data_IF_862835141527
#
_entry.id   IF_862835141527
#
_cell.length_a   1.000
_cell.length_b   1.000
_cell.length_c   1.000
_cell.angle_alpha   90.00
_cell.angle_beta   90.00
_cell.angle_gamma   90.00
#
_symmetry.space_group_name_H-M   'P 1'
#
loop_
_entity.id
_entity.type
_entity.pdbx_description
1 polymer ?
#
# COMPACT_ATOMS: atom_id res chain seq x y z
N UNK A 1 31.15 -36.36 14.47
CA UNK A 1 29.61 -35.58 14.01
C UNK A 1 29.90 -34.35 13.10
N UNK A 2 29.92 -34.65 11.59
CA UNK A 2 29.41 -33.34 10.65
C UNK A 2 28.72 -32.20 11.67
N UNK A 3 28.99 -30.56 10.98
CA UNK A 3 30.21 -30.52 9.22
C UNK A 3 30.27 -28.87 9.55
N UNK A 4 30.83 -28.29 9.16
CA UNK A 4 31.71 -26.63 8.94
C UNK A 4 30.61 -25.87 8.03
N UNK A 5 30.27 -24.89 8.41
CA UNK A 5 31.05 -23.58 7.19
C UNK A 5 30.49 -22.52 7.59
N UNK A 6 31.51 -21.61 8.43
CA UNK A 6 31.94 -20.06 7.97
C UNK A 6 33.01 -20.03 6.94
N UNK A 7 33.25 -19.01 6.14
CA UNK A 7 33.92 -18.39 5.31
C UNK A 7 33.69 -16.81 4.65
N UNK A 8 34.67 -16.67 4.65
CA UNK A 8 34.43 -14.40 5.01
C UNK A 8 35.57 -15.11 3.42
N UNK A 9 35.41 -13.90 3.24
CA UNK A 9 36.48 -13.07 1.70
C UNK A 9 36.76 -13.36 0.40
N UNK A 10 36.65 -12.23 -0.77
CA UNK A 10 36.88 -12.06 -1.55
C UNK A 10 37.12 -12.64 -2.65
N UNK A 11 36.80 -12.30 -4.09
CA UNK A 11 36.96 -12.13 -5.56
C UNK A 11 36.78 -10.80 -6.23
N UNK A 12 37.95 -10.72 -6.50
CA UNK A 12 38.89 -10.35 -7.46
C UNK A 12 38.46 -9.61 -8.84
N UNK A 13 38.76 -8.21 -8.81
CA UNK A 13 38.98 -7.58 -10.11
C UNK A 13 39.43 -8.55 -11.60
N UNK A 14 38.35 -8.50 -12.70
CA UNK A 14 38.89 -8.95 -13.72
C UNK A 14 38.48 -7.49 -15.17
N UNK A 15 39.00 -6.56 -15.50
CA UNK A 15 39.06 -6.06 -16.28
C UNK A 15 39.38 -7.37 -18.03
N UNK A 16 38.21 -7.35 -18.43
CA UNK A 16 38.44 -7.58 -19.60
C UNK A 16 37.89 -6.92 -20.86
N UNK A 17 39.14 -6.66 -21.82
CA UNK A 17 39.41 -5.47 -22.81
C UNK A 17 38.74 -6.19 -24.14
N UNK A 18 38.09 -4.99 -25.26
CA UNK A 18 37.69 -5.01 -26.78
C UNK A 18 36.90 -6.18 -26.94
N UNK A 19 35.91 -5.78 -27.75
CA UNK A 19 36.08 -4.74 -28.81
C UNK A 19 34.90 -4.68 -29.34
N UNK A 20 35.15 -3.41 -30.00
CA UNK A 20 33.62 -2.40 -30.57
C UNK A 20 33.70 -3.48 -31.76
N UNK A 21 32.50 -3.85 -32.45
CA UNK A 21 31.74 -4.85 -33.92
C UNK A 21 31.62 -3.36 -34.44
N UNK A 22 32.42 -2.96 -35.72
CA UNK A 22 32.09 -2.26 -36.78
C UNK A 22 31.05 -2.32 -36.63
N UNK A 23 31.09 -0.53 -37.54
CA UNK A 23 29.40 -0.24 -38.35
C UNK A 23 29.38 -1.60 -39.69
N UNK A 24 28.57 -1.68 -39.70
CA UNK A 24 28.19 -2.29 -41.25
C UNK A 24 26.81 -2.19 -41.44
N UNK A 25 26.84 -0.97 -42.72
CA UNK A 25 25.71 -0.81 -43.04
C UNK A 25 24.62 -1.96 -43.97
N UNK A 26 24.23 -2.85 -43.46
CA UNK A 26 22.91 -3.55 -43.84
C UNK A 26 21.86 -2.56 -44.82
N UNK A 27 21.89 -1.92 -45.73
CA UNK A 27 20.61 -1.75 -46.32
C UNK A 27 19.10 -2.88 -46.62
N UNK A 28 18.45 -2.93 -46.15
CA UNK A 28 17.16 -2.92 -47.01
C UNK A 28 16.53 -4.76 -46.67
N UNK A 29 15.53 -4.69 -46.10
CA UNK A 29 14.36 -5.17 -45.90
C UNK A 29 13.23 -5.45 -45.01
N UNK A 30 12.20 -4.29 -45.33
CA UNK A 30 11.11 -4.62 -44.59
C UNK A 30 10.18 -5.74 -43.67
N UNK A 31 9.64 -5.08 -42.59
CA UNK A 31 8.54 -4.96 -42.15
C UNK A 31 7.96 -3.98 -41.16
N UNK A 32 7.87 -2.98 -41.80
CA UNK A 32 6.33 -1.94 -41.18
C UNK A 32 6.14 -1.79 -39.62
N UNK A 33 7.33 -1.59 -38.92
CA UNK A 33 7.02 -0.99 -37.50
C UNK A 33 6.48 0.24 -37.86
N UNK A 34 5.88 0.78 -38.63
CA UNK A 34 5.14 2.31 -38.90
C UNK A 34 5.31 2.93 -37.20
N UNK A 35 6.63 3.81 -37.36
CA UNK A 35 6.79 4.15 -36.02
C UNK A 35 5.54 4.76 -36.19
N UNK A 36 4.76 4.29 -34.19
CA UNK A 36 4.32 5.07 -33.81
C UNK A 36 4.00 6.36 -33.96
N UNK A 37 2.66 7.11 -34.13
CA UNK A 37 2.46 8.58 -34.14
C UNK A 37 3.08 9.11 -33.30
N UNK A 38 4.42 10.12 -33.27
CA UNK A 38 4.34 11.11 -31.82
C UNK A 38 3.20 11.48 -31.16
N UNK A 39 3.05 10.78 -29.70
CA UNK A 39 2.17 10.49 -28.97
C UNK A 39 1.31 9.46 -28.16
N UNK A 40 1.45 8.28 -29.35
CA UNK A 40 0.92 7.10 -29.74
C UNK A 40 1.92 6.27 -28.18
N UNK A 41 1.70 6.51 -26.79
CA UNK A 41 2.33 5.58 -26.00
C UNK A 41 1.51 4.57 -25.71
N UNK A 42 1.39 3.39 -25.48
CA UNK A 42 0.94 2.06 -25.17
C UNK A 42 0.69 2.18 -23.73
N UNK A 43 -0.71 2.39 -23.53
CA UNK A 43 -1.15 2.08 -22.50
C UNK A 43 -1.16 0.95 -21.53
N UNK A 44 -0.44 0.24 -20.41
CA UNK A 44 -0.15 -0.76 -20.00
C UNK A 44 -1.37 -0.92 -19.14
N UNK A 45 -1.74 -2.08 -19.53
CA UNK A 45 -2.94 -2.71 -18.75
C UNK A 45 -2.23 -3.32 -17.91
N UNK A 46 -2.86 -3.74 -16.63
CA UNK A 46 -2.39 -4.69 -15.30
C UNK A 46 -3.66 -5.47 -14.85
N UNK A 47 -4.12 -6.65 -14.97
CA UNK A 47 -4.86 -7.50 -14.55
C UNK A 47 -4.76 -7.99 -13.21
N UNK A 48 -3.23 -8.29 -12.74
CA UNK A 48 -2.41 -8.16 -11.60
C UNK A 48 -1.89 -7.62 -10.78
N UNK A 49 -2.10 -6.91 -9.43
CA UNK A 49 -1.55 -6.41 -8.83
C UNK A 49 -1.50 -6.65 -6.98
N UNK A 50 0.01 -7.21 -6.98
CA UNK A 50 0.32 -7.66 -5.18
C UNK A 50 0.11 -6.17 -4.44
N UNK A 51 -0.65 -5.86 -3.66
CA UNK A 51 -0.70 -4.70 -2.60
C UNK A 51 -0.76 -5.12 -0.82
N UNK A 52 -0.36 -4.12 0.04
CA UNK A 52 -0.56 -4.97 0.94
C UNK A 52 -1.56 -3.29 1.67
N UNK A 53 -2.44 -4.52 2.21
CA UNK A 53 -3.30 -3.22 2.88
C UNK A 53 -3.30 -3.23 4.11
N UNK A 54 -3.44 -2.18 5.05
CA UNK A 54 -3.57 -2.51 6.59
C UNK A 54 -4.78 -1.24 7.01
N UNK A 55 -5.64 -2.24 7.66
CA UNK A 55 -7.14 -1.75 8.35
C UNK A 55 -6.46 -0.16 9.20
N UNK A 56 -7.40 0.09 9.44
CA UNK A 56 -7.52 1.60 10.48
C UNK A 56 -7.44 0.53 11.97
N UNK A 57 -6.98 1.09 12.91
CA UNK A 57 -6.61 0.69 14.07
C UNK A 57 -7.95 1.37 14.93
N UNK A 58 -8.22 0.77 15.70
CA UNK A 58 -9.49 0.95 17.18
C UNK A 58 -8.91 2.20 17.81
N UNK A 59 -9.41 3.03 17.83
CA UNK A 59 -9.33 4.41 18.84
C UNK A 59 -9.21 3.52 20.47
N UNK A 60 -7.90 3.73 21.36
CA UNK A 60 -8.13 3.54 22.93
C UNK A 60 -9.34 4.22 23.73
N UNK A 61 -9.51 3.43 24.63
CA UNK A 61 -10.36 3.72 25.47
C UNK A 61 -9.72 4.71 26.57
N UNK A 62 -10.65 5.59 26.76
CA UNK A 62 -10.23 6.58 28.10
C UNK A 62 -10.53 6.34 29.69
N UNK A 63 -9.85 5.89 30.59
CA UNK A 63 -9.56 6.10 31.84
C UNK A 63 -9.82 7.23 32.32
N UNK A 64 -11.08 8.10 32.65
CA UNK A 64 -11.50 8.97 33.38
C UNK A 64 -12.38 8.65 34.56
N UNK A 65 -12.58 9.94 35.41
CA UNK A 65 -13.10 10.12 36.82
C UNK A 65 -13.53 11.12 37.13
N UNK A 66 -15.04 11.20 37.51
CA UNK A 66 -15.42 12.59 37.60
C UNK A 66 -15.49 13.56 38.32
N UNK A 67 -15.08 14.58 38.41
CA UNK A 67 -14.94 15.84 39.57
C UNK A 67 -15.95 16.86 39.41
N UNK A 68 -16.46 16.13 40.53
CA UNK A 68 -17.40 17.01 41.58
C UNK A 68 -17.37 18.06 42.51
N UNK A 69 -17.86 18.96 42.98
CA UNK A 69 -17.91 19.83 43.68
C UNK A 69 -18.27 19.04 45.41
N UNK A 70 -17.61 18.77 46.28
CA UNK A 70 -17.56 18.13 47.19
C UNK A 70 -18.16 16.74 47.24
N UNK A 71 -17.93 16.26 46.10
CA UNK A 71 -17.50 14.74 45.79
C UNK A 71 -16.10 14.21 45.59
N UNK A 72 -15.65 13.72 46.32
CA UNK A 72 -13.85 13.46 46.58
C UNK A 72 -14.04 12.09 45.48
N UNK A 73 -15.10 10.93 45.27
CA UNK A 73 -14.98 9.91 44.94
C UNK A 73 -16.16 9.91 43.87
N UNK A 74 -16.02 10.98 42.78
CA UNK A 74 -16.78 10.75 41.34
C UNK A 74 -16.45 9.34 40.91
N UNK A 75 -17.50 8.99 40.08
CA UNK A 75 -17.88 7.62 39.28
C UNK A 75 -16.78 7.68 38.19
N UNK A 76 -16.64 6.29 37.22
CA UNK A 76 -15.56 6.45 36.26
C UNK A 76 -16.69 7.17 35.37
N UNK A 77 -16.04 8.12 34.57
CA UNK A 77 -16.36 8.47 33.10
C UNK A 77 -15.34 8.47 32.29
N UNK A 78 -14.76 7.10 32.00
CA UNK A 78 -14.26 6.98 30.79
C UNK A 78 -15.02 6.61 29.94
N UNK A 79 -14.99 7.46 28.35
CA UNK A 79 -15.82 6.98 27.05
C UNK A 79 -14.28 5.76 25.96
N UNK A 80 -15.64 5.18 25.90
CA UNK A 80 -14.30 3.89 24.44
C UNK A 80 -13.93 4.13 23.60
N UNK A 81 -13.14 4.21 23.05
CA UNK A 81 -12.52 4.16 21.87
C UNK A 81 -13.71 3.62 20.57
N UNK A 82 -13.62 4.75 19.13
CA UNK A 82 -14.05 4.40 17.93
C UNK A 82 -13.35 3.10 17.16
N UNK A 83 -14.08 2.61 15.98
CA UNK A 83 -13.86 1.64 15.68
C UNK A 83 -12.83 2.17 14.67
N UNK A 84 -12.09 1.57 13.90
CA UNK A 84 -10.65 1.52 12.98
C UNK A 84 -11.87 1.37 11.40
N UNK A 85 -11.09 2.30 10.75
CA UNK A 85 -11.82 2.29 9.38
C UNK A 85 -11.89 0.75 8.69
N UNK A 86 -12.52 0.14 7.99
CA UNK A 86 -12.59 -0.99 7.33
C UNK A 86 -11.57 -0.60 5.72
N UNK A 87 -10.90 -1.37 4.84
CA UNK A 87 -10.66 -1.50 3.66
C UNK A 87 -11.79 -2.60 2.97
N UNK A 88 -12.52 -1.75 2.10
CA UNK A 88 -13.77 -2.84 1.13
C UNK A 88 -13.28 -2.68 -0.04
N UNK A 89 -12.93 -3.67 -0.64
CA UNK A 89 -13.07 -3.95 -2.33
C UNK A 89 -14.66 -3.81 -2.35
N UNK A 90 -14.91 -2.67 -3.63
CA UNK A 90 -15.79 -2.42 -4.03
C UNK A 90 -15.86 -3.08 -5.61
N UNK A 91 -16.68 -3.97 -6.75
CA UNK A 91 -16.38 -4.43 -7.65
C UNK A 91 -17.13 -3.31 -8.58
N UNK A 92 -16.56 -2.58 -9.51
CA UNK A 92 -17.23 -1.62 -10.53
C UNK A 92 -17.18 -2.62 -11.59
N UNK A 93 -17.79 -1.75 -12.51
CA UNK A 93 -17.96 -1.82 -14.29
C UNK A 93 -17.09 -0.76 -14.90
N UNK A 94 -16.95 0.44 -14.00
CA UNK A 94 -15.92 1.28 -14.43
C UNK A 94 -14.91 1.51 -14.52
N UNK A 95 -14.20 0.49 -13.52
CA UNK A 95 -12.68 0.01 -13.54
C UNK A 95 -12.35 -0.82 -14.81
N UNK A 96 -11.12 -0.64 -15.41
CA UNK A 96 -11.16 -1.03 -16.68
C UNK A 96 -9.77 -2.53 -16.05
N UNK A 97 -8.82 -1.54 -15.70
CA UNK A 97 -7.27 -2.00 -15.08
C UNK A 97 -7.13 -1.92 -13.46
N UNK A 98 -6.42 -2.95 -12.84
CA UNK A 98 -5.70 -2.03 -11.57
C UNK A 98 -5.31 -2.00 -11.67
N UNK A 99 -4.12 -1.17 -12.37
CA UNK A 99 -2.91 0.35 -12.36
C UNK A 99 -3.37 1.40 -11.46
N UNK A 100 -4.51 1.30 -11.58
CA UNK A 100 -4.85 3.16 -10.47
C UNK A 100 -4.67 2.59 -8.64
N UNK A 101 -4.49 1.60 -8.47
CA UNK A 101 -4.51 0.99 -7.31
C UNK A 101 -3.20 1.15 -6.69
N UNK A 102 -3.54 1.52 -5.12
CA UNK A 102 -1.50 1.88 -4.68
C UNK A 102 -1.25 0.88 -4.34
N UNK A 103 -0.18 0.55 -3.83
CA UNK A 103 0.76 -0.44 -3.43
C UNK A 103 0.51 -1.30 -2.17
N UNK A 104 0.34 0.18 -1.47
CA UNK A 104 0.04 0.35 -0.14
C UNK A 104 -1.33 0.92 0.21
N UNK A 105 -2.06 0.55 0.73
CA UNK A 105 -3.36 0.97 1.33
C UNK A 105 -3.38 1.05 2.78
N UNK A 106 -3.53 1.94 3.29
CA UNK A 106 -4.05 2.27 5.08
C UNK A 106 -5.32 2.91 5.16
N UNK A 107 -6.34 1.97 6.01
CA UNK A 107 -7.57 2.52 6.92
C UNK A 107 -7.48 3.59 7.77
N UNK A 108 -8.23 4.99 7.71
CA UNK A 108 -8.14 5.18 8.90
C UNK A 108 -8.30 4.56 10.17
N UNK A 109 -7.66 5.46 10.98
CA UNK A 109 -7.83 4.94 12.53
C UNK A 109 -8.87 5.33 13.27
N UNK A 110 -9.69 5.00 14.24
CA UNK A 110 -10.50 5.13 14.91
C UNK A 110 -10.42 6.46 16.07
N UNK A 111 -11.25 7.14 16.66
CA UNK A 111 -10.46 8.39 17.97
C UNK A 111 -10.83 7.64 18.67
N UNK A 112 -9.91 8.24 19.92
CA UNK A 112 -9.98 7.72 21.16
C UNK A 112 -10.90 7.91 21.88
N UNK A 113 -11.52 7.66 23.58
CA UNK A 113 -12.09 7.71 23.85
C UNK A 113 -11.89 9.43 24.44
N UNK A 114 -12.83 9.67 25.15
CA UNK A 114 -12.50 11.32 26.07
C UNK A 114 -13.09 10.97 27.36
N UNK A 115 -12.67 11.77 28.53
CA UNK A 115 -13.77 12.02 29.50
C UNK A 115 -14.99 12.37 29.62
N UNK A 116 -16.05 12.36 30.64
CA UNK A 116 -16.98 12.77 30.82
C UNK A 116 -18.18 11.49 29.17
N UNK A 117 -17.51 10.14 29.41
CA UNK A 117 -18.38 9.15 28.76
C UNK A 117 -18.28 9.73 27.45
N UNK A 118 -17.81 10.44 26.71
CA UNK A 118 -17.65 10.68 25.46
C UNK A 118 -16.53 9.25 24.87
N UNK A 119 -17.71 8.82 24.12
CA UNK A 119 -17.00 7.70 23.06
C UNK A 119 -16.42 8.63 21.75
N UNK A 120 -15.30 7.49 21.08
CA UNK A 120 -14.52 8.41 20.28
C UNK A 120 -15.15 7.86 18.43
N UNK A 121 -14.92 8.69 17.81
CA UNK A 121 -15.69 8.51 16.56
C UNK A 121 -15.42 7.18 15.73
N UNK A 122 -16.02 6.42 15.15
CA UNK A 122 -15.59 5.19 14.17
C UNK A 122 -15.45 6.34 12.74
N UNK A 123 -13.75 5.25 12.36
CA UNK A 123 -13.22 6.24 11.32
C UNK A 123 -13.82 5.44 10.01
N UNK A 124 -13.89 6.44 8.93
CA UNK A 124 -14.25 6.33 7.73
C UNK A 124 -13.79 5.11 6.86
N UNK A 125 -14.42 4.51 6.28
CA UNK A 125 -14.28 2.93 5.82
C UNK A 125 -13.70 3.22 4.14
N UNK A 126 -12.25 2.65 3.50
CA UNK A 126 -11.61 2.76 2.46
C UNK A 126 -12.31 2.25 1.63
N UNK A 127 -12.89 2.50 0.75
CA UNK A 127 -13.26 2.23 -0.55
C UNK A 127 -12.83 1.86 -1.95
N UNK A 128 -12.00 0.39 -2.27
CA UNK A 128 -11.22 0.52 -3.21
C UNK A 128 -12.23 -0.27 -4.70
N UNK A 129 -11.74 0.76 -5.76
CA UNK A 129 -12.58 0.53 -6.77
C UNK A 129 -11.84 -0.68 -7.18
N UNK A 130 -12.73 -2.30 -7.77
CA UNK A 130 -11.78 -3.32 -8.63
C UNK A 130 -13.03 -3.71 -9.77
N UNK A 131 -12.00 -4.15 -10.89
CA UNK A 131 -12.87 -4.59 -12.00
C UNK A 131 -13.89 -5.43 -11.87
N UNK A 132 -15.04 -5.56 -12.41
CA UNK A 132 -15.90 -6.44 -12.21
C UNK A 132 -15.12 -7.68 -13.65
N UNK A 133 -15.43 -8.98 -13.19
CA UNK A 133 -14.84 -9.96 -14.29
C UNK A 133 -12.83 -9.83 -14.58
N UNK A 134 -12.53 -10.86 -13.79
CA UNK A 134 -11.05 -10.90 -14.25
C UNK A 134 -10.93 -12.04 -15.33
#
# INVERSE_FOLDING_TARGET
MYKRFAWTSAISRVAFSTLKPDSVHHAGLINGLKSRAPGCTPRKFANMKRMVVEAGHGGDGCVAFDRLFCNPKGGPSGGDGGNGGHIILQASQHVTDLSHLQSIVRGRDGVNGYPSNCHGANAEHTYLQVSIGL
#
